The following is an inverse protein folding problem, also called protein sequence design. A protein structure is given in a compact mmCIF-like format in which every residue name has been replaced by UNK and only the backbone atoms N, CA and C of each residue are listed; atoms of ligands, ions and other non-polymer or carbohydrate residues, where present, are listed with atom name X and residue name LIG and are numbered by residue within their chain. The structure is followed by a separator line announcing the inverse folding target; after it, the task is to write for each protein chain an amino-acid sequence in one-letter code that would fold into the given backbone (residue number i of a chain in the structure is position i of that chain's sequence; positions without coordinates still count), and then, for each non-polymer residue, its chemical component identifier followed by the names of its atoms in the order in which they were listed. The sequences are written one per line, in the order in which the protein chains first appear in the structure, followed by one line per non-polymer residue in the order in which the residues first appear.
data_IF_471882506127
#
_entry.id   IF_471882506127
#
_cell.length_a   1.000
_cell.length_b   1.000
_cell.length_c   1.000
_cell.angle_alpha   90.00
_cell.angle_beta   90.00
_cell.angle_gamma   90.00
#
_symmetry.space_group_name_H-M   'P 1'
#
loop_
_entity.id
_entity.type
_entity.pdbx_description
1 polymer ?
#
# COMPACT_ATOMS: atom_id res chain seq x y z
N UNK A 1 33.04 -12.74 11.52
CA UNK A 1 32.05 -12.49 12.26
C UNK A 1 32.79 -11.69 13.82
N UNK A 2 32.19 -10.73 14.26
CA UNK A 2 32.56 -10.04 15.31
C UNK A 2 32.07 -10.51 16.63
N UNK A 3 32.69 -10.64 17.54
CA UNK A 3 31.87 -12.03 18.70
C UNK A 3 31.68 -11.26 20.01
N UNK A 4 30.88 -9.55 19.35
CA UNK A 4 30.67 -8.75 20.00
C UNK A 4 29.37 -8.80 19.91
N UNK A 5 28.62 -9.36 20.78
CA UNK A 5 26.93 -9.41 20.74
C UNK A 5 26.11 -8.37 20.02
N UNK A 6 26.16 -6.81 20.69
CA UNK A 6 25.94 -5.48 20.37
C UNK A 6 25.98 -5.07 18.64
N UNK A 7 27.04 -5.61 18.44
CA UNK A 7 27.81 -5.34 16.85
C UNK A 7 26.23 -6.54 16.34
N UNK A 8 26.23 -7.85 16.37
CA UNK A 8 25.29 -8.87 15.72
C UNK A 8 23.65 -8.41 16.00
N UNK A 9 23.27 -7.94 17.40
CA UNK A 9 22.03 -7.37 17.54
C UNK A 9 21.90 -6.42 16.41
N UNK A 10 22.67 -5.55 16.62
CA UNK A 10 22.36 -4.26 15.33
C UNK A 10 22.63 -5.20 13.91
N UNK A 11 23.10 -5.46 13.42
CA UNK A 11 23.14 -6.47 12.18
C UNK A 11 22.21 -7.28 11.96
N UNK A 12 21.57 -7.85 13.12
CA UNK A 12 20.62 -8.79 12.69
C UNK A 12 18.73 -7.55 12.39
N UNK A 13 18.98 -6.88 13.01
CA UNK A 13 18.15 -5.89 12.90
C UNK A 13 18.25 -4.89 11.52
N UNK A 14 19.32 -4.77 11.39
CA UNK A 14 18.97 -4.28 10.03
C UNK A 14 19.45 -5.47 8.81
N UNK A 15 19.66 -6.45 8.68
CA UNK A 15 19.31 -7.89 7.97
C UNK A 15 17.79 -7.73 7.90
N UNK A 16 16.68 -7.86 9.25
CA UNK A 16 15.42 -8.07 9.41
C UNK A 16 14.92 -7.20 8.53
N UNK A 17 15.20 -5.46 8.08
CA UNK A 17 14.93 -4.45 7.63
C UNK A 17 15.29 -4.44 6.22
N UNK A 18 16.23 -4.83 5.86
CA UNK A 18 16.56 -5.39 4.43
C UNK A 18 15.99 -6.30 3.89
N UNK A 19 15.28 -7.00 4.75
CA UNK A 19 14.74 -8.70 3.82
C UNK A 19 13.47 -8.04 4.05
N UNK A 20 12.57 -7.24 4.61
CA UNK A 20 11.11 -6.72 4.73
C UNK A 20 11.43 -6.16 3.56
N UNK A 21 12.45 -4.53 3.28
CA UNK A 21 12.72 -3.80 1.96
C UNK A 21 12.62 -5.00 0.42
N UNK A 22 13.02 -5.77 0.77
CA UNK A 22 13.08 -6.59 -0.90
C UNK A 22 11.80 -7.81 -0.76
N UNK A 23 11.06 -8.07 0.36
CA UNK A 23 9.82 -8.99 0.57
C UNK A 23 9.02 -7.24 -0.47
N UNK A 24 8.89 -6.08 0.42
CA UNK A 24 7.62 -4.85 0.01
C UNK A 24 8.56 -5.27 -1.65
N UNK A 25 9.25 -4.85 -2.53
CA UNK A 25 9.80 -5.00 -3.67
C UNK A 25 9.09 -6.29 -4.40
N UNK A 26 9.09 -7.59 -3.82
CA UNK A 26 8.24 -8.64 -4.47
C UNK A 26 7.01 -8.41 -4.20
N UNK A 27 6.49 -7.80 -3.22
CA UNK A 27 4.95 -7.86 -2.50
C UNK A 27 4.02 -6.56 -3.78
N UNK A 28 4.91 -5.08 -4.08
CA UNK A 28 3.89 -3.97 -4.57
C UNK A 28 4.54 -4.91 -6.17
N UNK A 29 5.01 -6.22 -6.71
CA UNK A 29 5.07 -6.38 -8.05
C UNK A 29 3.84 -7.83 -8.68
N UNK A 30 3.83 -8.40 -7.54
CA UNK A 30 2.59 -9.01 -7.15
C UNK A 30 0.84 -8.83 -7.75
N UNK A 31 0.19 -9.32 -8.57
CA UNK A 31 -0.86 -9.78 -9.10
C UNK A 31 -2.18 -10.06 -7.71
N UNK A 32 -3.17 -9.77 -7.20
CA UNK A 32 -3.73 -10.98 -6.30
C UNK A 32 -4.11 -11.76 -6.34
N UNK A 33 -4.34 -11.93 -8.03
CA UNK A 33 -4.55 -13.24 -8.29
C UNK A 33 -3.46 -14.50 -7.45
N UNK A 34 -1.99 -14.22 -7.57
CA UNK A 34 -0.67 -14.46 -7.35
C UNK A 34 -0.83 -14.56 -5.66
N UNK A 35 -0.73 -13.84 -4.88
CA UNK A 35 -0.55 -13.48 -4.02
C UNK A 35 -1.08 -14.70 -2.94
N UNK A 36 0.36 -15.25 -2.10
CA UNK A 36 0.44 -16.28 -1.61
C UNK A 36 -0.04 -17.77 -1.80
N UNK A 37 0.30 -17.90 -3.59
CA UNK A 37 -0.45 -19.05 -3.80
C UNK A 37 -1.84 -19.01 -4.77
N UNK A 38 -2.36 -17.84 -4.73
CA UNK A 38 -3.26 -17.78 -5.33
C UNK A 38 -4.65 -18.20 -4.04
N UNK A 39 -4.80 -18.70 -2.95
CA UNK A 39 -5.94 -19.26 -2.29
C UNK A 39 -6.49 -17.99 -2.15
N UNK A 40 -6.35 -17.10 -1.52
CA UNK A 40 -6.84 -16.20 -1.02
C UNK A 40 -7.88 -15.56 -2.33
N UNK A 41 -7.22 -15.60 -3.14
CA UNK A 41 -7.77 -15.18 -4.49
C UNK A 41 -9.11 -16.15 -4.92
N UNK A 42 -8.85 -17.26 -4.71
CA UNK A 42 -10.05 -18.29 -4.73
C UNK A 42 -11.19 -18.24 -3.72
N UNK A 43 -11.31 -17.76 -2.57
CA UNK A 43 -11.96 -17.64 -1.73
C UNK A 43 -12.79 -16.31 -1.80
N UNK A 44 -11.70 -15.14 -2.20
CA UNK A 44 -12.99 -13.94 -2.67
C UNK A 44 -13.99 -13.80 -3.57
N UNK A 45 -13.13 -14.48 -4.71
CA UNK A 45 -13.91 -14.86 -6.23
C UNK A 45 -15.17 -15.37 -6.01
N UNK A 46 -15.30 -16.95 -5.37
CA UNK A 46 -16.05 -17.23 -4.37
C UNK A 46 -17.46 -16.61 -4.15
N UNK A 47 -16.54 -15.66 -2.85
CA UNK A 47 -17.86 -14.78 -2.56
C UNK A 47 -18.35 -13.46 -3.14
N UNK A 48 -17.62 -13.21 -4.20
CA UNK A 48 -18.05 -12.00 -5.40
C UNK A 48 -19.00 -12.97 -5.99
N UNK A 49 -18.63 -13.92 -6.68
CA UNK A 49 -19.98 -14.83 -7.51
C UNK A 49 -21.26 -14.97 -6.33
N UNK A 50 -20.88 -15.69 -5.39
CA UNK A 50 -22.29 -15.39 -4.64
C UNK A 50 -22.80 -14.01 -4.30
N UNK A 51 -22.19 -12.69 -4.09
CA UNK A 51 -22.55 -11.37 -3.87
C UNK A 51 -23.35 -11.26 -5.25
N UNK A 52 -23.22 -11.33 -6.27
CA UNK A 52 -23.67 -10.98 -7.57
C UNK A 52 -25.21 -11.08 -7.94
N UNK A 53 -25.54 -11.95 -7.41
CA UNK A 53 -26.97 -12.24 -7.08
C UNK A 53 -27.30 -10.80 -6.26
N UNK A 54 -27.21 -10.91 -5.18
CA UNK A 54 -27.68 -9.96 -4.31
C UNK A 54 -27.19 -8.13 -5.38
N UNK A 55 -26.26 -8.26 -5.93
CA UNK A 55 -25.93 -6.88 -6.43
C UNK A 55 -26.93 -6.48 -8.14
N UNK A 56 -27.82 -8.21 -8.35
CA UNK A 56 -28.54 -7.59 -9.15
C UNK A 56 -30.32 -7.63 -8.83
N UNK A 57 -30.65 -7.84 -7.07
CA UNK A 57 -31.17 -7.56 -6.51
C UNK A 57 -31.40 -6.12 -6.52
N UNK A 58 -29.99 -5.47 -6.02
CA UNK A 58 -29.97 -3.83 -5.22
C UNK A 58 -30.08 -3.03 -6.97
N UNK A 59 -29.65 -3.82 -8.16
CA UNK A 59 -30.04 -3.28 -9.47
C UNK A 59 -31.15 -2.64 -9.51
N UNK A 60 -32.01 -4.17 -9.51
CA UNK A 60 -33.60 -3.94 -9.95
C UNK A 60 -34.31 -2.89 -8.63
N UNK A 61 -34.10 -2.88 -7.51
CA UNK A 61 -34.53 -1.60 -6.26
C UNK A 61 -33.23 -0.82 -6.81
N UNK A 62 -32.62 -0.33 -6.94
CA UNK A 62 -32.08 1.55 -7.41
C UNK A 62 -32.80 1.72 -8.67
N UNK A 63 -33.07 0.66 -9.84
CA UNK A 63 -33.94 1.14 -11.08
C UNK A 63 -35.06 1.59 -11.12
N UNK A 64 -35.81 0.92 -9.77
CA UNK A 64 -37.15 1.05 -9.65
C UNK A 64 -37.38 2.77 -8.82
N UNK A 65 -36.72 2.40 -7.61
CA UNK A 65 -36.56 4.30 -7.09
C UNK A 65 -35.95 4.99 -8.18
N UNK A 66 -35.42 4.92 -9.15
CA UNK A 66 -35.16 6.04 -10.06
C UNK A 66 -36.44 6.22 -10.87
N UNK A 67 -37.21 5.04 -11.51
CA UNK A 67 -38.53 5.27 -12.31
C UNK A 67 -39.32 5.84 -11.08
N UNK A 68 -39.78 5.20 -10.07
CA UNK A 68 -40.66 6.27 -9.04
C UNK A 68 -40.42 7.77 -8.77
N UNK A 69 -39.65 7.96 -8.54
CA UNK A 69 -38.62 9.62 -8.63
C UNK A 69 -38.86 10.02 -9.97
N UNK A 70 -38.68 9.46 -11.13
CA UNK A 70 -38.98 10.39 -12.26
C UNK A 70 -40.67 10.80 -12.71
N UNK A 71 -41.25 8.85 -12.23
CA UNK A 71 -42.59 9.50 -12.41
C UNK A 71 -43.70 10.16 -11.45
N UNK A 72 -42.78 10.61 -10.10
CA UNK A 72 -43.46 11.94 -9.71
C UNK A 72 -43.43 13.18 -10.45
N UNK A 73 -42.48 13.18 -11.37
CA UNK A 73 -42.50 15.06 -11.97
C UNK A 73 -42.94 14.44 -13.37
N UNK A 74 -44.39 15.17 -13.41
CA UNK A 74 -45.44 14.40 -14.74
C UNK A 74 -44.91 14.84 -16.02
N UNK A 75 -44.01 16.37 -15.93
CA UNK A 75 -43.19 16.82 -17.10
C UNK A 75 -42.19 16.03 -17.87
N UNK A 76 -41.44 14.36 -16.87
CA UNK A 76 -40.49 14.64 -17.54
C UNK A 76 -41.09 12.86 -18.13
N UNK A 77 -42.50 12.52 -17.70
CA UNK A 77 -43.03 10.94 -18.27
C UNK A 77 -43.62 11.75 -19.66
N UNK A 78 -43.79 12.96 -20.27
CA UNK A 78 -44.41 12.88 -21.70
C UNK A 78 -43.10 12.84 -22.73
N UNK A 79 -41.82 12.65 -22.66
CA UNK A 79 -40.64 12.76 -23.30
C UNK A 79 -40.20 10.73 -23.54
N UNK A 80 -40.39 10.87 -24.44
CA UNK A 80 -40.00 8.94 -24.18
C UNK A 80 -38.43 9.01 -25.07
N UNK A 81 -37.46 9.74 -24.87
CA UNK A 81 -35.89 10.32 -24.30
C UNK A 81 -35.97 9.95 -23.14
N UNK A 82 -36.42 10.34 -22.18
CA UNK A 82 -36.10 9.78 -20.65
C UNK A 82 -36.10 8.67 -20.41
N UNK A 83 -37.26 8.14 -21.16
CA UNK A 83 -37.51 6.37 -21.02
C UNK A 83 -36.01 5.52 -21.20
N UNK A 84 -35.60 5.86 -22.50
CA UNK A 84 -34.68 5.23 -23.11
C UNK A 84 -33.37 5.75 -22.25
N UNK A 85 -33.50 6.90 -21.68
CA UNK A 85 -32.34 7.18 -20.66
C UNK A 85 -32.12 5.83 -19.51
N UNK A 86 -33.24 6.07 -18.67
CA UNK A 86 -32.93 5.44 -17.92
C UNK A 86 -32.66 3.74 -18.38
N UNK A 87 -33.45 3.32 -19.35
CA UNK A 87 -33.35 1.99 -19.49
C UNK A 87 -31.65 1.88 -20.40
N UNK A 88 -31.09 2.70 -21.04
CA UNK A 88 -29.53 2.33 -21.18
C UNK A 88 -28.84 2.42 -20.23
N UNK A 89 -28.85 2.87 -18.90
CA UNK A 89 -28.17 3.31 -17.91
C UNK A 89 -28.73 2.02 -16.42
N UNK A 90 -30.14 1.63 -16.85
CA UNK A 90 -30.20 -0.16 -16.17
C UNK A 90 -29.14 -1.11 -17.12
N UNK A 91 -29.17 -1.00 -18.12
CA UNK A 91 -28.41 -2.19 -18.99
C UNK A 91 -26.87 -1.80 -18.68
N UNK A 92 -26.44 -0.68 -18.79
CA UNK A 92 -24.93 -0.50 -18.53
C UNK A 92 -24.36 -1.14 -17.24
N UNK A 93 -25.54 -0.93 -16.07
CA UNK A 93 -25.42 -1.14 -14.98
C UNK A 93 -25.73 -2.95 -14.36
N UNK A 94 -26.87 -3.04 -15.27
CA UNK A 94 -26.23 -4.48 -15.55
C UNK A 94 -25.35 -5.57 -15.66
N UNK A 95 -24.58 -5.03 -17.27
CA UNK A 95 -23.48 -4.90 -17.55
C UNK A 95 -22.52 -5.06 -16.29
N UNK A 96 -22.30 -3.70 -15.88
CA UNK A 96 -21.31 -3.88 -14.93
C UNK A 96 -21.33 -4.77 -13.84
N UNK A 97 -22.66 -4.73 -13.39
CA UNK A 97 -22.93 -6.06 -12.48
C UNK A 97 -22.04 -7.58 -12.35
N UNK A 98 -22.44 -7.68 -14.22
CA UNK A 98 -22.17 -8.79 -14.57
C UNK A 98 -20.76 -9.17 -14.75
N UNK A 99 -20.11 -7.87 -14.80
CA UNK A 99 -18.41 -7.99 -15.35
C UNK A 99 -18.02 -7.45 -14.00
N UNK A 100 -18.51 -7.62 -12.84
CA UNK A 100 -17.98 -6.45 -12.16
C UNK A 100 -16.28 -7.32 -11.82
N UNK A 101 -16.32 -8.68 -11.34
CA UNK A 101 -15.05 -9.04 -11.47
C UNK A 101 -13.71 -9.11 -12.58
N UNK A 102 -14.48 -9.03 -13.90
CA UNK A 102 -13.59 -8.49 -14.72
C UNK A 102 -12.78 -6.94 -14.83
N UNK A 103 -13.56 -6.13 -14.36
CA UNK A 103 -13.79 -4.74 -14.72
C UNK A 103 -12.55 -4.68 -13.03
N UNK A 104 -12.95 -5.12 -12.22
CA UNK A 104 -12.09 -4.71 -10.52
C UNK A 104 -10.47 -5.12 -11.25
N UNK A 105 -10.34 -6.26 -12.08
CA UNK A 105 -9.04 -6.69 -12.62
C UNK A 105 -8.39 -6.26 -13.39
N UNK A 106 -9.18 -5.77 -14.31
CA UNK A 106 -8.81 -4.81 -15.42
C UNK A 106 -7.77 -3.49 -14.92
N UNK A 107 -9.01 -2.85 -13.99
CA UNK A 107 -8.47 -1.54 -12.92
C UNK A 107 -6.89 -1.56 -12.32
N UNK A 108 -7.04 -3.10 -11.86
CA UNK A 108 -5.49 -3.43 -11.14
C UNK A 108 -4.68 -3.25 -12.18
N UNK A 109 -5.06 -4.28 -13.35
CA UNK A 109 -3.83 -4.56 -13.82
C UNK A 109 -3.41 -3.40 -14.84
N UNK A 110 -3.99 -1.72 -14.96
CA UNK A 110 -3.56 -0.74 -15.70
C UNK A 110 -2.75 0.22 -14.51
N UNK A 111 -3.40 -0.17 -13.18
CA UNK A 111 -2.85 0.67 -11.66
C UNK A 111 -1.19 -0.01 -11.67
N UNK A 112 -1.37 -1.58 -11.85
CA UNK A 112 -0.12 -2.43 -11.92
C UNK A 112 1.05 -1.71 -12.97
N UNK A 113 0.37 -1.41 -13.93
CA UNK A 113 1.04 -1.24 -15.55
C UNK A 113 1.83 -0.44 -15.00
N UNK A 114 1.36 1.16 -14.23
CA UNK A 114 1.90 2.10 -13.73
C UNK A 114 2.95 1.94 -12.59
N UNK A 115 2.50 0.76 -11.64
CA UNK A 115 3.47 0.56 -10.34
C UNK A 115 5.03 0.14 -11.59
N UNK A 116 4.86 -1.47 -12.31
CA UNK A 116 6.04 -1.65 -13.23
C UNK A 116 6.58 -0.83 -14.10
N UNK A 117 5.94 0.06 -14.57
CA UNK A 117 6.76 1.37 -15.10
C UNK A 117 7.53 2.53 -14.37
N UNK A 118 7.06 2.46 -13.25
CA UNK A 118 7.57 3.40 -11.79
C UNK A 118 9.31 2.45 -11.57
N UNK A 119 8.67 1.24 -11.14
CA UNK A 119 10.14 0.40 -11.44
C UNK A 119 10.96 -0.24 -12.38
N UNK A 120 10.75 -0.14 -13.28
CA UNK A 120 11.23 -0.11 -14.43
C UNK A 120 12.35 1.15 -15.20
N UNK A 121 11.89 2.08 -14.93
CA UNK A 121 12.38 3.34 -14.81
C UNK A 121 13.73 3.73 -13.63
N UNK A 122 13.42 3.34 -12.88
CA UNK A 122 14.72 3.19 -11.60
C UNK A 122 15.48 2.44 -11.73
N UNK A 123 15.37 1.01 -12.20
CA UNK A 123 16.62 -0.09 -12.92
C UNK A 123 17.16 -0.66 -11.15
N UNK A 124 18.56 -1.01 -11.11
CA UNK A 124 18.72 -1.47 -9.57
C UNK A 124 19.57 -0.86 -8.83
N UNK A 125 19.17 0.82 -9.30
CA UNK A 125 19.59 1.89 -8.09
C UNK A 125 18.82 1.97 -6.82
N UNK A 126 18.16 0.82 -6.35
CA UNK A 126 17.34 0.52 -5.14
C UNK A 126 17.88 -0.30 -4.46
N UNK A 127 18.97 -0.78 -4.53
CA UNK A 127 19.83 -1.56 -3.53
C UNK A 127 20.79 -0.70 -2.10
N UNK A 128 19.93 -0.17 -1.91
CA UNK A 128 20.83 0.78 -0.48
C UNK A 128 20.03 -0.31 1.17
N UNK A 129 21.18 -1.20 0.39
CA UNK A 129 21.08 -2.07 1.98
C UNK A 129 21.39 -1.42 2.96
N UNK A 130 20.81 -1.00 3.91
CA UNK A 130 21.08 -0.49 5.09
C UNK A 130 22.20 -1.41 6.04
N UNK A 131 23.44 -1.20 5.94
CA UNK A 131 25.00 -2.18 6.93
C UNK A 131 25.08 -1.03 7.49
N UNK A 132 25.90 -2.23 8.52
CA UNK A 132 27.03 -1.11 9.31
C UNK A 132 28.11 -0.70 9.09
N UNK A 133 28.38 0.22 9.13
CA UNK A 133 29.94 0.75 8.91
C UNK A 133 31.15 0.58 9.68
N UNK A 134 32.26 -0.14 9.03
CA UNK A 134 33.30 -1.01 9.42
C UNK A 134 33.66 0.14 10.52
N UNK A 135 33.85 1.46 10.88
CA UNK A 135 33.94 2.16 11.60
C UNK A 135 33.11 2.07 12.90
N UNK A 136 32.17 1.73 13.00
CA UNK A 136 31.08 1.70 13.97
C UNK A 136 31.52 0.12 14.44
N UNK A 137 31.82 -0.89 13.79
CA UNK A 137 31.97 -1.98 14.26
C UNK A 137 33.45 -2.07 14.87
N UNK A 138 34.07 -0.96 14.80
CA UNK A 138 35.87 -0.84 15.35
C UNK A 138 35.05 -0.18 16.62
N UNK A 139 34.56 1.31 16.72
CA UNK A 139 34.10 1.70 18.09
C UNK A 139 33.34 0.92 18.75
N UNK A 140 32.87 -0.01 18.48
CA UNK A 140 31.83 -0.58 19.38
C UNK A 140 32.99 -1.75 20.06
N UNK A 141 33.83 -2.35 19.20
CA UNK A 141 35.00 -3.19 19.90
C UNK A 141 35.90 -3.04 20.67
N UNK A 142 36.19 -1.49 20.49
CA UNK A 142 37.54 -0.67 21.37
C UNK A 142 37.01 -0.37 22.75
N UNK A 143 35.76 -0.14 22.68
CA UNK A 143 35.20 -0.10 23.79
C UNK A 143 35.30 -0.92 24.95
N UNK A 144 35.57 -0.57 26.26
CA UNK A 144 36.22 -1.25 27.14
C UNK A 144 34.51 -1.55 28.02
N UNK A 145 35.08 -2.95 29.07
CA UNK A 145 33.65 -3.40 29.44
C UNK A 145 32.34 -2.55 30.10
N UNK A 146 33.03 -1.80 31.35
CA UNK A 146 32.21 -0.79 31.99
C UNK A 146 31.66 0.36 31.15
N UNK A 147 32.13 0.83 29.79
CA UNK A 147 31.51 1.98 28.92
C UNK A 147 30.89 0.89 28.02
N UNK A 148 30.57 -0.34 27.81
CA UNK A 148 30.18 -1.03 26.81
C UNK A 148 28.44 -1.42 27.77
N UNK A 149 28.12 -0.83 29.25
CA UNK A 149 26.80 -1.12 29.45
C UNK A 149 25.47 0.43 28.85
N UNK A 150 26.25 1.30 28.95
CA UNK A 150 25.21 2.60 28.23
C UNK A 150 25.58 1.97 26.53
N UNK A 151 26.20 1.68 26.01
CA UNK A 151 26.20 1.28 24.27
C UNK A 151 25.34 0.43 24.39
N UNK A 152 25.41 -0.97 24.55
CA UNK A 152 23.92 -2.10 24.94
C UNK A 152 23.18 -1.84 25.09
N UNK A 153 22.68 -0.48 26.26
CA UNK A 153 21.16 -0.70 26.39
C UNK A 153 20.38 0.44 24.71
N UNK A 154 21.53 1.29 24.35
CA UNK A 154 21.50 2.24 23.21
C UNK A 154 21.40 1.16 21.85
N UNK A 155 21.98 0.21 21.87
CA UNK A 155 21.96 -1.19 20.71
C UNK A 155 20.68 -1.82 21.17
N UNK A 156 20.23 -2.40 22.04
CA UNK A 156 19.08 -3.37 22.21
C UNK A 156 17.66 -1.90 21.94
N UNK A 157 18.06 -0.84 22.02
CA UNK A 157 16.68 0.38 21.96
C UNK A 157 16.47 0.28 20.50
N UNK A 158 17.68 0.50 19.82
CA UNK A 158 17.72 0.82 18.46
C UNK A 158 17.13 -0.43 17.71
N UNK A 159 17.75 -1.34 17.98
CA UNK A 159 17.47 -2.72 17.41
C UNK A 159 16.11 -2.98 16.91
N UNK A 160 14.99 -2.85 18.57
CA UNK A 160 13.37 -3.08 18.82
C UNK A 160 13.05 -1.89 17.74
N UNK A 161 13.62 -0.72 18.06
CA UNK A 161 12.90 0.11 16.99
C UNK A 161 12.79 -0.07 15.63
N UNK A 162 14.51 -0.54 15.15
CA UNK A 162 14.34 -0.91 13.82
C UNK A 162 13.53 -2.32 13.55
N UNK A 163 13.04 -3.02 14.17
CA UNK A 163 12.28 -4.00 14.11
C UNK A 163 11.20 -3.92 13.66
N UNK A 164 10.48 -2.84 15.20
CA UNK A 164 9.38 -2.21 15.00
C UNK A 164 8.92 -1.84 13.71
N UNK A 165 9.93 -0.74 13.15
CA UNK A 165 9.23 0.03 11.90
C UNK A 165 9.73 -0.97 10.44
N UNK A 166 10.37 -1.92 10.66
CA UNK A 166 9.62 -3.05 9.65
C UNK A 166 8.77 -3.43 9.91
N UNK A 167 8.63 -4.44 10.65
CA UNK A 167 6.62 -5.07 10.43
C UNK A 167 6.03 -4.06 10.80
N UNK A 168 5.88 -2.17 10.93
CA UNK A 168 4.52 -1.26 10.36
C UNK A 168 4.76 -1.47 8.79
N UNK A 169 6.13 -1.09 8.45
CA UNK A 169 6.61 -0.89 6.60
C UNK A 169 5.60 -2.22 6.13
N UNK A 170 5.59 -3.54 6.37
CA UNK A 170 5.54 -4.40 5.86
C UNK A 170 4.29 -4.73 5.29
N UNK A 171 3.64 -4.32 7.38
CA UNK A 171 1.86 -4.70 7.30
C UNK A 171 1.28 -3.35 6.67
N UNK A 172 1.64 -2.57 6.33
CA UNK A 172 1.21 -1.82 5.38
C UNK A 172 0.74 -1.90 4.00
N UNK A 173 1.92 -3.09 3.42
CA UNK A 173 1.91 -3.47 1.73
C UNK A 173 0.95 -4.94 2.25
N UNK A 174 1.18 -5.65 3.52
CA UNK A 174 0.17 -6.30 2.82
C UNK A 174 -1.77 -6.01 3.51
N UNK A 175 -1.89 -5.00 4.23
CA UNK A 175 -3.08 -4.06 4.68
C UNK A 175 -3.90 -3.87 2.67
N UNK A 176 -2.92 -3.40 2.02
CA UNK A 176 -3.15 -3.15 0.68
C UNK A 176 -3.99 -4.01 -0.16
N UNK A 177 -3.67 -6.05 -0.08
CA UNK A 177 -3.42 -6.45 -0.39
C UNK A 177 -4.90 -7.05 0.33
N UNK A 178 -5.17 -7.01 1.74
CA UNK A 178 -6.63 -6.93 2.21
C UNK A 178 -7.46 -6.33 1.68
N UNK A 179 -7.48 -4.61 1.47
CA UNK A 179 -8.30 -3.55 0.80
C UNK A 179 -8.69 -4.02 -0.45
N UNK A 180 -7.75 -4.21 -1.49
CA UNK A 180 -8.21 -5.06 -2.50
C UNK A 180 -9.24 -6.20 -2.58
N UNK A 181 -8.39 -7.76 -2.10
CA UNK A 181 -9.52 -8.67 -1.41
C UNK A 181 -10.85 -8.25 -1.42
N UNK A 182 -11.10 -6.75 -0.05
CA UNK A 182 -12.54 -6.76 0.70
C UNK A 182 -13.37 -5.76 -1.37
N UNK A 183 -12.55 -5.13 -1.78
CA UNK A 183 -12.99 -4.13 -2.79
C UNK A 183 -13.45 -5.13 -3.84
N UNK A 184 -13.28 -6.27 -3.96
CA UNK A 184 -13.04 -7.05 -5.16
C UNK A 184 -14.28 -8.33 -4.73
N UNK A 185 -14.84 -8.45 -3.70
CA UNK A 185 -15.51 -9.39 -2.81
C UNK A 185 -16.56 -8.68 -2.72
N UNK A 186 -16.89 -6.93 -2.83
CA UNK A 186 -18.03 -6.74 -2.51
C UNK A 186 -18.61 -5.58 -3.54
N UNK A 187 -17.56 -5.50 -4.73
CA UNK A 187 -17.59 -4.91 -5.64
C UNK A 187 -19.40 -5.08 -6.20
N UNK A 188 -20.03 -6.11 -6.78
CA UNK A 188 -21.25 -6.38 -7.20
C UNK A 188 -22.28 -5.38 -6.79
N UNK A 189 -22.04 -4.95 -5.14
CA UNK A 189 -22.95 -4.28 -4.82
C UNK A 189 -23.29 -2.49 -4.82
N UNK A 190 -21.95 -1.91 -4.93
CA UNK A 190 -22.00 -0.67 -4.92
C UNK A 190 -21.86 -0.32 -6.85
N UNK A 191 -21.49 -1.61 -7.49
CA UNK A 191 -21.71 -1.00 -8.83
C UNK A 191 -23.79 -1.07 -9.35
N UNK A 192 -24.34 -1.98 -8.95
CA UNK A 192 -25.39 -1.85 -8.85
C UNK A 192 -25.91 -0.86 -8.69
N UNK A 193 -25.58 0.26 -7.66
CA UNK A 193 -25.85 2.04 -8.10
C UNK A 193 -25.81 2.45 -8.93
N UNK A 194 -25.36 2.16 -10.26
CA UNK A 194 -24.92 2.57 -11.29
C UNK A 194 -26.76 2.90 -12.10
N UNK A 195 -27.99 2.00 -11.77
CA UNK A 195 -28.85 1.71 -12.16
C UNK A 195 -29.93 3.16 -11.86
N UNK A 196 -29.11 3.44 -10.76
CA UNK A 196 -29.94 5.11 -10.16
C UNK A 196 -29.57 5.90 -10.30
N UNK A 197 -30.08 7.45 -11.01
CA UNK A 197 -29.30 8.55 -11.45
C UNK A 197 -28.80 9.23 -10.28
N UNK A 198 -29.23 9.66 -8.93
CA UNK A 198 -29.40 9.83 -7.36
C UNK A 198 -28.60 8.56 -6.95
N UNK A 199 -28.35 7.25 -6.49
CA UNK A 199 -27.42 6.57 -6.11
C UNK A 199 -26.13 6.34 -7.16
N UNK A 200 -25.69 6.91 -8.11
CA UNK A 200 -24.56 6.72 -9.17
C UNK A 200 -23.16 7.38 -8.68
N UNK A 201 -23.47 8.16 -7.95
CA UNK A 201 -22.53 8.44 -7.17
C UNK A 201 -21.65 7.53 -5.99
N UNK A 202 -22.58 6.55 -5.44
CA UNK A 202 -21.97 5.32 -4.51
C UNK A 202 -21.08 4.85 -5.51
N UNK A 203 -21.78 4.53 -6.58
CA UNK A 203 -20.46 3.79 -7.62
C UNK A 203 -19.32 4.36 -8.21
N UNK A 204 -19.58 5.38 -8.00
CA UNK A 204 -18.25 6.14 -8.63
C UNK A 204 -17.35 6.65 -7.42
N UNK A 205 -17.75 6.60 -6.16
CA UNK A 205 -16.83 6.76 -5.13
C UNK A 205 -16.33 5.42 -5.11
N UNK A 206 -16.82 4.35 -5.05
CA UNK A 206 -16.75 2.80 -4.64
C UNK A 206 -15.21 3.01 -6.05
N UNK A 207 -15.31 2.90 -6.92
CA UNK A 207 -14.70 3.11 -7.96
C UNK A 207 -13.50 3.86 -8.08
N UNK A 208 -13.48 5.32 -7.52
CA UNK A 208 -12.28 6.17 -6.86
C UNK A 208 -11.96 5.61 -6.16
N UNK A 209 -12.13 5.03 -5.08
CA UNK A 209 -11.53 3.93 -3.53
C UNK A 209 -10.61 3.29 -4.03
N UNK A 210 -11.56 2.05 -4.90
CA UNK A 210 -10.55 1.27 -5.41
C UNK A 210 -9.38 1.30 -6.28
N UNK A 211 -9.68 2.40 -7.25
CA UNK A 211 -8.12 2.77 -8.24
C UNK A 211 -7.08 3.54 -6.80
N UNK A 212 -7.76 4.30 -6.10
CA UNK A 212 -6.84 4.39 -5.04
C UNK A 212 -5.71 4.17 -3.93
N UNK A 213 -6.43 2.62 -3.78
CA UNK A 213 -5.99 1.16 -3.14
C UNK A 213 -5.06 0.68 -4.35
N UNK A 214 -5.32 0.89 -5.56
CA UNK A 214 -4.74 -0.21 -6.77
C UNK A 214 -3.18 0.81 -6.71
N UNK A 215 -3.86 2.08 -6.90
CA UNK A 215 -2.05 3.13 -7.13
C UNK A 215 -1.38 3.74 -5.69
N UNK A 216 -2.06 3.11 -4.79
CA UNK A 216 -0.91 2.86 -2.99
C UNK A 216 0.41 2.17 -2.96
N UNK A 217 0.16 0.95 -4.09
CA UNK A 217 1.46 0.39 -4.61
C UNK A 217 2.49 1.29 -5.15
N UNK A 218 2.15 2.26 -6.58
CA UNK A 218 3.20 3.24 -7.06
C UNK A 218 3.54 4.12 -6.09
N UNK A 219 2.25 4.92 -4.89
CA UNK A 219 3.16 5.88 -4.17
C UNK A 219 4.58 5.03 -3.47
N UNK A 220 3.87 4.04 -2.57
CA UNK A 220 5.23 2.99 -1.90
C UNK A 220 6.26 2.92 -2.99
N UNK A 221 6.57 2.57 -3.78
CA UNK A 221 7.64 2.62 -4.73
C UNK A 221 7.75 3.73 -4.87
N UNK A 222 7.61 5.21 -5.31
CA UNK A 222 8.24 6.20 -5.37
C UNK A 222 8.52 7.00 -4.37
N UNK A 223 7.65 6.25 -2.91
CA UNK A 223 8.32 6.86 -1.54
C UNK A 223 10.03 5.50 -0.89
N UNK A 224 10.07 4.90 -1.53
CA UNK A 224 11.33 3.39 -1.88
C UNK A 224 12.33 4.68 -2.65
N UNK A 225 12.02 4.56 -3.73
CA UNK A 225 12.57 5.47 -4.87
C UNK A 225 13.52 7.04 -4.04
N UNK A 226 12.70 7.87 -3.44
CA UNK A 226 12.84 9.21 -2.91
C UNK A 226 13.78 8.60 -1.59
N UNK A 227 13.61 8.00 -0.93
CA UNK A 227 14.11 7.55 0.16
C UNK A 227 15.52 7.33 -0.14
N UNK A 228 15.59 6.15 -1.26
CA UNK A 228 17.15 5.97 -1.80
C UNK A 228 17.84 7.15 -2.48
N UNK A 229 17.55 8.12 -3.08
CA UNK A 229 18.26 8.90 -3.41
C UNK A 229 18.51 10.01 -2.41
N UNK A 230 17.46 10.36 -1.40
CA UNK A 230 17.72 10.88 0.35
C UNK A 230 18.84 10.16 0.64
N UNK A 231 18.99 8.64 0.81
CA UNK A 231 20.32 8.58 1.52
C UNK A 231 21.30 8.47 0.49
N UNK A 232 21.75 8.58 -0.93
CA UNK A 232 22.58 8.44 -1.66
C UNK A 232 23.17 9.80 -1.34
N UNK A 233 22.23 11.28 -1.35
CA UNK A 233 22.58 12.30 -1.42
C UNK A 233 22.72 12.64 0.08
N UNK A 234 22.86 12.12 1.04
CA UNK A 234 23.38 12.54 2.37
C UNK A 234 24.40 11.47 3.01
N UNK A 235 26.08 11.74 2.80
CA UNK A 235 26.63 10.95 3.49
C UNK A 235 26.68 11.38 4.59
N UNK A 236 26.46 10.63 6.12
CA UNK A 236 26.24 10.69 7.26
C UNK A 236 28.04 10.50 7.51
N UNK A 237 28.44 11.92 7.71
CA UNK A 237 29.83 12.53 7.64
C UNK A 237 30.14 11.56 9.47
N UNK A 238 30.69 10.72 9.51
CA UNK A 238 30.85 9.87 10.67
C UNK A 238 32.10 11.12 11.47
N UNK A 239 31.50 11.89 12.77
CA UNK A 239 32.62 12.43 13.33
C UNK A 239 33.29 11.80 14.38
N UNK A 240 34.46 11.22 13.56
CA UNK A 240 36.09 10.72 14.24
C UNK A 240 36.45 11.41 15.47
N UNK A 241 36.17 12.74 15.80
CA UNK A 241 36.87 13.29 16.53
C UNK A 241 36.01 12.94 18.24
N UNK A 242 34.94 12.21 18.34
CA UNK A 242 33.59 12.03 18.95
C UNK A 242 33.84 10.25 20.08
N UNK A 243 34.05 10.86 21.29
CA UNK A 243 33.86 9.45 21.89
C UNK A 243 33.27 8.17 21.09
N UNK A 244 33.28 7.20 21.32
CA UNK A 244 33.10 5.76 20.93
C UNK A 244 31.86 5.87 20.88
N UNK A 245 31.08 6.09 22.08
CA UNK A 245 29.65 5.66 22.33
C UNK A 245 28.83 6.86 21.82
N UNK A 246 29.06 7.75 21.51
CA UNK A 246 28.55 9.49 21.25
C UNK A 246 28.53 8.98 19.58
N UNK A 247 29.37 8.79 19.10
CA UNK A 247 29.48 8.09 17.40
C UNK A 247 28.39 7.21 17.35
N UNK A 248 28.24 5.80 17.88
CA UNK A 248 27.22 4.78 18.04
C UNK A 248 25.80 5.87 17.96
N UNK A 249 25.69 6.25 19.18
CA UNK A 249 24.59 7.04 19.42
C UNK A 249 23.93 7.78 17.73
N UNK A 250 24.59 9.02 17.42
CA UNK A 250 24.69 9.21 16.51
C UNK A 250 23.96 8.96 15.27
N UNK A 251 24.89 7.69 14.73
CA UNK A 251 24.52 6.83 13.73
C UNK A 251 23.35 5.73 14.53
N UNK A 252 23.27 5.21 15.37
CA UNK A 252 21.79 4.80 15.19
C UNK A 252 21.15 5.78 15.19
N UNK A 253 20.64 7.14 15.54
CA UNK A 253 19.62 8.09 15.72
C UNK A 253 19.29 8.32 14.61
N UNK A 254 20.30 8.65 13.33
CA UNK A 254 20.40 9.13 12.32
C UNK A 254 20.11 8.29 11.43
N UNK A 255 19.92 7.15 11.47
CA UNK A 255 19.69 5.27 11.05
C UNK A 255 18.06 5.22 10.99
N UNK A 256 17.37 5.27 12.63
CA UNK A 256 16.37 5.15 12.75
C UNK A 256 15.62 6.35 12.95
N UNK A 257 15.72 7.85 12.16
CA UNK A 257 15.26 9.35 11.76
C UNK A 257 14.79 8.15 10.33
N UNK A 258 16.01 8.13 9.35
CA UNK A 258 16.11 7.70 8.04
C UNK A 258 14.96 6.48 7.43
N UNK A 259 14.45 5.76 9.07
CA UNK A 259 13.92 4.66 8.42
C UNK A 259 12.42 4.72 9.10
N UNK A 260 12.11 6.13 9.98
CA UNK A 260 10.82 6.55 10.02
C UNK A 260 10.41 7.82 9.38
N UNK A 261 11.51 7.96 8.36
CA UNK A 261 10.94 9.11 7.34
C UNK A 261 10.38 7.73 6.14
N UNK A 262 10.88 7.24 5.97
CA UNK A 262 10.52 5.88 4.85
C UNK A 262 9.27 4.92 5.26
N UNK A 263 9.26 4.33 6.57
CA UNK A 263 7.98 3.99 7.18
C UNK A 263 6.85 4.91 7.22
N UNK A 264 7.02 6.33 7.73
CA UNK A 264 6.18 7.81 7.59
C UNK A 264 5.56 7.69 6.22
N UNK A 265 6.12 8.11 4.80
CA UNK A 265 5.97 8.00 3.64
C UNK A 265 5.32 6.95 3.31
N UNK A 266 5.66 5.70 3.78
CA UNK A 266 4.99 4.28 3.29
C UNK A 266 3.52 4.39 3.80
N UNK A 267 3.57 4.67 4.85
CA UNK A 267 2.26 4.73 6.01
C UNK A 267 0.91 5.45 5.84
N UNK A 268 2.04 6.77 5.26
CA UNK A 268 1.10 7.84 4.57
C UNK A 268 0.53 8.04 3.15
N UNK A 269 0.69 6.52 2.27
CA UNK A 269 0.66 6.81 0.77
C UNK A 269 -0.78 6.16 0.71
N UNK A 270 -1.76 5.71 1.50
CA UNK A 270 -3.24 5.64 1.32
C UNK A 270 -3.55 6.89 1.39
N UNK A 271 -3.55 8.00 2.45
CA UNK A 271 -3.89 9.13 2.89
C UNK A 271 -3.35 10.27 1.30
N UNK A 272 -2.50 9.75 0.81
CA UNK A 272 -1.79 10.59 -0.24
C UNK A 272 -2.60 10.81 -1.70
N UNK A 273 -2.82 9.03 -1.73
CA UNK A 273 -3.80 8.77 -2.88
C UNK A 273 -4.84 8.88 -3.02
N UNK A 274 -6.11 9.16 -1.52
CA UNK A 274 -7.18 9.28 -1.58
C UNK A 274 -7.41 10.89 -1.47
N UNK A 275 -6.43 11.92 -0.89
CA UNK A 275 -6.35 13.03 -1.48
C UNK A 275 -6.19 13.78 -2.86
N UNK A 276 -5.51 13.08 -3.82
CA UNK A 276 -4.96 13.01 -4.97
C UNK A 276 -6.40 12.87 -6.02
N UNK A 277 -7.49 12.35 -5.53
CA UNK A 277 -8.32 11.58 -6.30
C UNK A 277 -9.74 12.08 -6.02
N UNK A 278 -9.60 13.07 -4.48
CA UNK A 278 -10.77 13.50 -4.80
C UNK A 278 -11.73 12.59 -3.56
N UNK A 279 -11.44 11.35 -2.67
CA UNK A 279 -12.11 10.45 -2.77
C UNK A 279 -12.37 10.37 -1.06
#
# INVERSE_FOLDING_TARGET
MSDNWVVSTLENALSNWNDHLAEIWSLVSQTPESFRGGEIWTVIVSIHNALVGFGYGLLVLFFAMDVFRSAASFRELQRPEFALRHFIRFLLAKVAVGSSLELITAIYKICGGVVSTVMGSVGSAISTTATLPDKIVEAIEDVSFLESIPLWLVSLLGSLLITILSYVLILTVYGRFFKIFIYTAIAPLPLASFAGEATSRTGQTFLKSYVGVCMEGAVIVLSCVIYSAFLSGGSTALDESLPAVTMVWQYIGQLMFNMLVLTGLVKGSDRLVHEMLGA
#
